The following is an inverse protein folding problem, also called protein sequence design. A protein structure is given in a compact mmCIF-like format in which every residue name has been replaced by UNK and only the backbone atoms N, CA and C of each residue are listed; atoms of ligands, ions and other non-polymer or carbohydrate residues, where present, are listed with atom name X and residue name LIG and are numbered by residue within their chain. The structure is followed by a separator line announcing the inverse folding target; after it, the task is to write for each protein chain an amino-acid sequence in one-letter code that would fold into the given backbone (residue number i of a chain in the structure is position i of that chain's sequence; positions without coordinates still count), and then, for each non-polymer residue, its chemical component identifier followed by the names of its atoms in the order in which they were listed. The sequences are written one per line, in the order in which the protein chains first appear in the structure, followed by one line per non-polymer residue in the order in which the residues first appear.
data_IF_346443258132
#
_entry.id   IF_346443258132
#
_cell.length_a   1.000
_cell.length_b   1.000
_cell.length_c   1.000
_cell.angle_alpha   90.00
_cell.angle_beta   90.00
_cell.angle_gamma   90.00
#
_symmetry.space_group_name_H-M   'P 1'
#
loop_
_entity.id
_entity.type
_entity.pdbx_description
1 polymer ?
#
# COMPACT_ATOMS: atom_id res chain seq x y z
N UNK A 1 -6.11 47.23 -22.83
CA UNK A 1 -5.01 47.30 -22.01
C UNK A 1 -3.90 46.14 -22.46
N UNK A 2 -3.10 46.00 -22.75
CA UNK A 2 -2.00 44.40 -23.02
C UNK A 2 -1.85 43.78 -21.88
N UNK A 3 -2.48 42.71 -21.75
CA UNK A 3 -2.45 41.91 -20.73
C UNK A 3 -0.69 41.00 -20.21
N UNK A 4 0.27 41.04 -19.77
CA UNK A 4 1.79 41.26 -19.57
C UNK A 4 1.50 39.75 -18.78
N UNK A 5 0.73 39.26 -18.41
CA UNK A 5 1.29 38.71 -17.09
C UNK A 5 0.52 37.28 -17.46
N UNK A 6 0.00 37.16 -18.36
CA UNK A 6 -0.80 35.48 -18.66
C UNK A 6 0.09 34.76 -18.95
N UNK A 7 0.38 34.98 -19.89
CA UNK A 7 1.46 33.77 -20.24
C UNK A 7 1.95 33.23 -19.46
N UNK A 8 3.30 34.53 -18.23
CA UNK A 8 4.04 33.92 -17.40
C UNK A 8 2.88 32.93 -16.15
N UNK A 9 2.17 33.71 -15.94
CA UNK A 9 1.17 32.93 -15.06
C UNK A 9 0.59 31.74 -15.64
N UNK A 10 0.16 31.31 -17.02
CA UNK A 10 0.35 29.93 -17.71
C UNK A 10 0.83 29.07 -17.19
N UNK A 11 2.25 29.53 -17.34
CA UNK A 11 3.62 28.96 -17.27
C UNK A 11 4.26 28.25 -16.38
N UNK A 12 3.73 29.40 -15.39
CA UNK A 12 4.10 28.93 -13.38
C UNK A 12 2.90 28.00 -13.13
N UNK A 13 1.66 27.94 -13.75
CA UNK A 13 0.86 26.97 -13.25
C UNK A 13 0.90 25.73 -13.88
N UNK A 14 1.22 25.85 -15.06
CA UNK A 14 1.86 24.21 -15.58
C UNK A 14 3.58 23.66 -15.02
N UNK A 15 4.21 24.67 -14.71
CA UNK A 15 5.27 24.30 -13.94
C UNK A 15 4.48 23.63 -12.70
N UNK A 16 3.84 24.33 -11.91
CA UNK A 16 3.30 23.65 -10.56
C UNK A 16 2.62 22.58 -10.75
N UNK A 17 1.49 22.16 -12.29
CA UNK A 17 1.08 21.10 -12.32
C UNK A 17 1.65 19.96 -12.76
N UNK A 18 2.89 20.48 -13.67
CA UNK A 18 3.62 18.98 -13.89
C UNK A 18 4.23 18.49 -13.02
N UNK A 19 5.00 19.67 -11.99
CA UNK A 19 5.59 19.04 -10.48
C UNK A 19 4.44 18.08 -9.84
N UNK A 20 2.65 18.39 -9.46
CA UNK A 20 1.99 17.69 -8.67
C UNK A 20 1.75 16.57 -9.65
N UNK A 21 1.45 16.34 -10.62
CA UNK A 21 1.23 15.47 -11.86
C UNK A 21 2.51 14.72 -12.08
N UNK A 22 3.75 14.88 -12.13
CA UNK A 22 5.31 14.32 -12.71
C UNK A 22 5.84 13.42 -12.04
N UNK A 23 7.20 13.71 -12.14
CA UNK A 23 8.16 12.89 -11.29
C UNK A 23 7.83 12.60 -9.79
N UNK A 24 7.55 14.07 -9.52
CA UNK A 24 7.12 14.30 -8.08
C UNK A 24 6.53 13.41 -7.77
N UNK A 25 5.22 13.40 -8.06
CA UNK A 25 4.09 12.38 -7.21
C UNK A 25 4.58 11.07 -7.31
N UNK A 26 4.59 10.59 -8.60
CA UNK A 26 5.38 8.87 -9.38
C UNK A 26 6.32 8.96 -7.63
N UNK A 27 7.34 9.58 -7.30
CA UNK A 27 8.25 9.28 -6.42
C UNK A 27 7.84 9.09 -4.93
N UNK A 28 6.81 10.59 -4.79
CA UNK A 28 6.18 10.42 -3.30
C UNK A 28 5.29 8.92 -3.64
N UNK A 29 4.28 8.65 -4.24
CA UNK A 29 3.73 7.54 -4.26
C UNK A 29 4.32 6.42 -3.98
N UNK A 30 5.39 6.09 -5.01
CA UNK A 30 6.30 4.92 -4.55
C UNK A 30 6.64 5.13 -3.15
N UNK A 31 7.19 5.90 -1.99
CA UNK A 31 7.71 5.90 -0.91
C UNK A 31 6.59 5.78 -0.16
N UNK A 32 5.30 6.03 -0.15
CA UNK A 32 3.97 5.72 0.31
C UNK A 32 3.57 4.01 0.05
N UNK A 33 3.69 3.91 -1.09
CA UNK A 33 3.52 2.21 -1.70
C UNK A 33 4.75 1.43 -0.91
N UNK A 34 5.77 1.78 -0.47
CA UNK A 34 6.64 1.20 -0.05
C UNK A 34 6.70 0.83 1.46
N UNK A 35 6.16 2.10 1.78
CA UNK A 35 5.61 2.22 3.27
C UNK A 35 4.92 0.74 3.89
N UNK A 36 3.41 1.23 2.86
CA UNK A 36 2.43 0.58 3.42
C UNK A 36 2.35 -1.22 2.42
N UNK A 37 3.52 -1.08 1.79
CA UNK A 37 3.69 -2.91 1.40
C UNK A 37 4.37 -3.61 2.81
N UNK A 38 5.05 -2.82 3.38
CA UNK A 38 5.85 -3.06 4.46
C UNK A 38 4.92 -3.17 5.73
N UNK A 39 4.26 -2.54 6.16
CA UNK A 39 2.84 -2.71 6.97
C UNK A 39 1.87 -3.50 6.41
N UNK A 40 1.62 -3.75 5.30
CA UNK A 40 0.94 -5.19 4.91
C UNK A 40 1.55 -6.57 5.44
N UNK A 41 2.67 -6.44 5.03
CA UNK A 41 4.06 -7.51 5.25
C UNK A 41 3.80 -8.21 6.61
N UNK A 42 3.84 -7.33 7.62
CA UNK A 42 4.07 -7.44 8.84
C UNK A 42 2.32 -8.31 9.11
N UNK A 43 1.90 -7.89 8.21
CA UNK A 43 0.11 -8.32 8.83
C UNK A 43 0.01 -9.74 7.93
N UNK A 44 0.87 -9.99 6.44
CA UNK A 44 0.10 -11.09 5.61
C UNK A 44 0.25 -12.70 6.47
N UNK A 45 -0.55 -13.00 6.26
CA UNK A 45 -0.29 -14.97 7.07
C UNK A 45 1.08 -15.24 6.23
N UNK A 46 1.88 -15.92 7.01
CA UNK A 46 2.87 -16.56 6.10
C UNK A 46 2.97 -18.14 6.64
N UNK A 47 2.46 -19.05 5.44
CA UNK A 47 2.81 -20.35 5.37
C UNK A 47 3.83 -20.86 4.54
N UNK A 48 3.86 -21.07 3.51
CA UNK A 48 4.67 -21.13 2.32
C UNK A 48 5.48 -20.18 2.30
N UNK A 49 5.42 -18.94 2.13
CA UNK A 49 5.86 -17.40 1.70
C UNK A 49 5.00 -17.25 0.29
N UNK A 50 4.43 -18.23 -0.21
CA UNK A 50 3.98 -17.65 -1.71
C UNK A 50 3.01 -16.22 -1.52
N UNK A 51 1.87 -16.16 -0.75
CA UNK A 51 1.35 -14.99 -0.17
C UNK A 51 2.07 -14.24 -0.53
N UNK A 52 3.02 -14.16 0.68
CA UNK A 52 3.99 -12.37 0.97
C UNK A 52 4.74 -12.09 -0.49
N UNK A 53 5.62 -13.21 -0.75
CA UNK A 53 6.41 -13.23 -2.38
C UNK A 53 5.25 -12.59 -3.30
N UNK A 54 3.81 -13.33 -3.49
CA UNK A 54 3.10 -12.65 -4.36
C UNK A 54 2.89 -11.05 -4.64
N UNK A 55 3.57 -10.16 -3.45
CA UNK A 55 2.97 -9.13 -3.45
C UNK A 55 3.74 -8.12 -4.45
N UNK A 56 2.88 -6.99 -4.72
CA UNK A 56 3.17 -6.16 -6.31
C UNK A 56 3.23 -4.82 -5.99
N UNK A 57 3.50 -3.78 -6.62
CA UNK A 57 3.24 -2.45 -6.24
C UNK A 57 3.23 -2.04 -7.80
N UNK A 58 2.19 -0.81 -8.38
CA UNK A 58 2.04 -0.55 -9.73
C UNK A 58 2.01 1.02 -9.60
N UNK A 59 2.28 1.42 -10.55
CA UNK A 59 2.08 3.16 -10.72
C UNK A 59 1.59 3.08 -12.05
N UNK A 60 -0.06 3.99 -12.31
CA UNK A 60 0.01 3.91 -13.38
C UNK A 60 -1.11 5.38 -13.50
N UNK A 61 -0.17 6.27 -14.57
CA UNK A 61 -0.24 7.28 -14.94
C UNK A 61 -1.73 7.89 -16.02
N UNK A 62 -2.57 8.35 -15.46
CA UNK A 62 -3.42 8.64 -16.18
C UNK A 62 -3.56 10.31 -16.74
N UNK A 63 -3.08 10.78 -17.45
CA UNK A 63 -3.24 12.19 -18.09
C UNK A 63 -2.93 13.31 -16.41
N UNK A 64 -4.38 13.80 -15.61
CA UNK A 64 -3.90 14.27 -15.13
C UNK A 64 -3.79 13.90 -13.02
N UNK A 65 -3.99 12.30 -13.29
CA UNK A 65 -4.04 11.79 -11.99
C UNK A 65 -3.14 10.46 -12.57
N UNK A 66 -2.30 10.15 -11.32
CA UNK A 66 -1.16 8.95 -11.05
C UNK A 66 -2.01 8.32 -9.67
N UNK A 67 -2.04 6.93 -10.14
CA UNK A 67 -2.91 5.65 -9.19
C UNK A 67 -1.64 4.82 -8.91
N UNK A 68 -1.50 4.74 -7.87
CA UNK A 68 -0.82 3.94 -6.77
C UNK A 68 -1.38 2.42 -6.29
N UNK A 69 -0.92 1.58 -6.15
CA UNK A 69 -1.57 0.58 -6.08
C UNK A 69 -0.67 -1.16 -5.60
N UNK A 70 -1.32 -1.22 -4.84
CA UNK A 70 -0.55 -2.78 -4.01
C UNK A 70 -1.54 -3.73 -4.06
N UNK A 71 -0.87 -5.08 -4.47
CA UNK A 71 -1.59 -6.17 -4.51
C UNK A 71 -0.43 -7.86 -4.29
N UNK A 72 -1.64 -8.43 -4.65
CA UNK A 72 -0.93 -9.84 -4.45
C UNK A 72 -1.30 -10.68 -5.38
N UNK A 73 -0.66 -11.48 -6.05
CA UNK A 73 -1.07 -12.53 -7.51
C UNK A 73 -1.14 -13.49 -7.18
N UNK A 74 -1.27 -13.97 -5.79
CA UNK A 74 -1.42 -15.58 -5.03
C UNK A 74 -3.27 -15.34 -5.34
N UNK A 75 -3.58 -16.84 -5.75
CA UNK A 75 -4.95 -16.84 -6.47
C UNK A 75 -5.89 -17.13 -4.83
N UNK A 76 -5.36 -17.20 -3.84
CA UNK A 76 -5.82 -17.17 -2.47
C UNK A 76 -5.86 -16.04 -1.93
N UNK A 77 -5.59 -14.80 -2.13
CA UNK A 77 -5.05 -14.00 -1.36
C UNK A 77 -6.40 -12.73 -1.30
N UNK A 78 -7.46 -13.08 -2.15
CA UNK A 78 -8.69 -12.41 -1.78
C UNK A 78 -9.29 -12.75 -0.77
N UNK A 79 -9.35 -14.35 -0.26
CA UNK A 79 -9.98 -15.36 0.19
C UNK A 79 -9.28 -15.38 1.87
N UNK A 80 -8.42 -15.02 1.73
CA UNK A 80 -7.38 -14.83 3.07
C UNK A 80 -7.54 -13.60 3.99
N UNK A 81 -7.21 -12.40 2.89
CA UNK A 81 -7.78 -10.88 3.23
C UNK A 81 -8.80 -11.35 3.74
N UNK A 82 -10.22 -11.70 3.41
CA UNK A 82 -11.06 -11.51 4.06
C UNK A 82 -12.07 -12.37 4.62
N UNK A 83 -10.77 -13.33 5.25
CA UNK A 83 -11.39 -14.37 6.72
C UNK A 83 -11.68 -13.55 7.76
N UNK A 84 -12.79 -13.33 8.54
CA UNK A 84 -13.17 -13.22 9.69
C UNK A 84 -12.85 -13.24 10.92
N UNK A 85 -11.10 -13.70 11.01
CA UNK A 85 -10.07 -14.14 12.05
C UNK A 85 -11.08 -14.26 13.18
N UNK A 86 -11.93 -15.43 13.02
CA UNK A 86 -12.61 -15.61 14.23
C UNK A 86 -11.42 -16.82 15.06
N UNK A 87 -10.47 -17.25 14.09
CA UNK A 87 -9.27 -18.08 14.93
C UNK A 87 -7.86 -17.57 15.19
N UNK A 88 -8.19 -15.88 15.43
CA UNK A 88 -7.49 -15.20 15.60
C UNK A 88 -7.31 -15.03 17.21
N UNK A 89 -5.68 -15.29 17.68
CA UNK A 89 -5.46 -16.03 18.79
C UNK A 89 -5.58 -17.22 19.41
N UNK A 90 -6.42 -17.81 19.00
CA UNK A 90 -6.45 -19.62 18.71
C UNK A 90 -4.87 -19.88 18.53
N UNK A 91 -4.97 -21.30 19.71
CA UNK A 91 -3.94 -22.54 19.30
C UNK A 91 -4.39 -23.46 18.37
N UNK A 92 -5.28 -23.34 17.44
CA UNK A 92 -5.90 -24.26 16.76
C UNK A 92 -5.14 -24.78 15.56
N UNK A 93 -4.59 -26.44 15.67
CA UNK A 93 -3.74 -26.61 15.03
C UNK A 93 -4.02 -27.06 13.03
N UNK A 94 -3.46 -26.46 11.84
CA UNK A 94 -3.41 -26.83 11.07
C UNK A 94 -3.92 -28.61 10.69
N UNK A 95 -3.58 -29.09 11.32
CA UNK A 95 -3.69 -30.45 11.33
C UNK A 95 -4.08 -31.31 12.37
N UNK A 96 -5.09 -31.95 12.57
CA UNK A 96 -4.98 -32.77 14.06
C UNK A 96 -4.27 -33.85 13.76
N UNK A 97 -3.41 -34.50 12.70
CA UNK A 97 -2.50 -35.95 12.27
C UNK A 97 -1.07 -35.45 12.14
N UNK A 98 -0.75 -33.57 12.12
CA UNK A 98 0.26 -32.99 11.91
C UNK A 98 0.41 -32.34 12.35
N UNK A 99 0.78 -31.71 13.62
CA UNK A 99 0.62 -30.60 15.05
C UNK A 99 1.99 -30.04 14.24
N UNK A 100 2.99 -30.25 13.98
CA UNK A 100 4.15 -29.61 13.12
C UNK A 100 3.72 -28.76 12.00
N UNK A 101 3.00 -28.63 11.34
CA UNK A 101 2.62 -27.76 10.24
C UNK A 101 1.94 -26.55 11.03
N UNK A 102 1.96 -26.17 12.02
CA UNK A 102 1.97 -24.90 12.64
C UNK A 102 0.47 -24.65 12.99
N UNK A 103 -0.12 -23.95 13.51
CA UNK A 103 -1.75 -23.44 13.95
C UNK A 103 -2.43 -22.99 12.67
N UNK A 104 -3.60 -22.82 12.28
CA UNK A 104 -4.14 -21.94 11.50
C UNK A 104 -4.41 -20.39 11.36
N UNK A 105 -3.99 -19.94 11.90
CA UNK A 105 -3.87 -18.79 11.90
C UNK A 105 -2.38 -18.30 12.36
N UNK A 106 -1.79 -17.29 11.65
CA UNK A 106 -0.01 -17.03 12.15
C UNK A 106 -0.81 -16.00 13.20
N UNK A 107 0.22 -15.87 14.33
CA UNK A 107 0.20 -15.05 15.40
C UNK A 107 0.01 -13.77 14.41
N UNK A 108 0.98 -13.63 14.14
CA UNK A 108 1.19 -11.98 13.42
C UNK A 108 0.21 -11.38 11.97
N UNK A 109 -0.51 -12.42 11.42
CA UNK A 109 -1.67 -12.10 10.93
C UNK A 109 -3.05 -11.66 11.21
N UNK A 110 -3.24 -10.43 10.52
CA UNK A 110 -4.67 -9.75 10.48
C UNK A 110 -5.63 -10.12 9.79
N UNK A 111 -6.33 -10.13 9.86
CA UNK A 111 -7.65 -9.95 8.51
C UNK A 111 -7.76 -8.29 8.04
N UNK A 112 -8.10 -8.89 6.74
CA UNK A 112 -7.77 -7.11 6.16
C UNK A 112 -6.66 -6.48 6.16
N UNK A 113 -5.45 -7.41 5.98
CA UNK A 113 -3.84 -6.90 6.17
C UNK A 113 -3.76 -5.57 4.87
N UNK A 114 -4.47 -5.87 4.12
CA UNK A 114 -3.77 -4.88 2.69
C UNK A 114 -4.56 -3.46 3.32
N UNK A 115 -5.78 -3.70 3.97
CA UNK A 115 -6.69 -2.58 4.14
C UNK A 115 -6.13 -1.59 5.18
N UNK A 116 -5.29 -2.57 6.28
CA UNK A 116 -5.47 -2.85 7.74
C UNK A 116 -3.58 -1.43 7.30
N UNK A 117 -3.19 -1.72 6.50
CA UNK A 117 -2.02 -1.85 6.13
C UNK A 117 -1.99 0.24 6.10
N UNK A 118 -3.23 0.64 5.21
CA UNK A 118 -3.43 1.89 4.78
C UNK A 118 -4.41 2.61 6.20
N UNK A 119 -5.04 1.76 7.12
CA UNK A 119 -5.55 2.64 7.57
C UNK A 119 -4.94 2.48 9.15
N UNK A 120 -4.24 1.31 9.86
CA UNK A 120 -2.92 1.52 11.07
C UNK A 120 -2.46 3.01 11.47
N UNK A 121 -2.62 3.49 12.38
CA UNK A 121 -2.53 4.80 13.03
C UNK A 121 -0.77 5.10 12.50
N UNK A 122 -0.07 3.97 12.84
CA UNK A 122 1.12 3.71 12.41
C UNK A 122 1.72 4.42 11.16
N UNK A 123 0.85 3.32 10.60
CA UNK A 123 0.99 3.39 9.04
C UNK A 123 0.54 4.88 7.96
N UNK A 124 -0.17 5.27 8.76
CA UNK A 124 -0.97 6.49 8.16
C UNK A 124 0.00 7.54 8.71
N UNK A 125 0.56 7.91 9.86
CA UNK A 125 1.29 8.84 10.31
C UNK A 125 2.62 8.72 9.46
N UNK A 126 3.22 7.43 9.07
CA UNK A 126 4.23 7.04 8.11
C UNK A 126 4.03 7.79 6.48
N UNK A 127 3.08 7.14 6.22
CA UNK A 127 2.64 7.81 4.86
C UNK A 127 2.24 9.27 4.70
N UNK A 128 1.58 10.00 6.09
CA UNK A 128 1.23 11.26 5.72
C UNK A 128 2.76 12.49 5.63
N UNK A 129 3.55 11.73 6.70
CA UNK A 129 4.92 12.08 6.88
C UNK A 129 5.81 11.90 5.13
N UNK A 130 5.64 10.50 4.54
CA UNK A 130 5.77 10.45 3.37
C UNK A 130 5.26 11.79 2.24
N UNK A 131 3.89 11.84 2.01
CA UNK A 131 3.59 12.94 1.39
C UNK A 131 3.91 14.23 1.78
N UNK A 132 3.72 14.57 2.82
CA UNK A 132 4.82 16.28 3.27
C UNK A 132 5.79 16.38 2.83
N UNK A 133 7.17 15.42 2.94
CA UNK A 133 8.23 15.30 2.33
C UNK A 133 7.97 15.49 0.79
N UNK A 134 7.42 14.48 0.00
CA UNK A 134 7.69 14.27 -0.89
C UNK A 134 7.10 15.48 -2.03
N UNK A 135 5.74 16.24 -1.54
CA UNK A 135 4.99 17.11 -1.98
C UNK A 135 5.34 18.27 -1.62
N UNK A 136 6.43 18.37 -0.56
CA UNK A 136 6.95 20.07 -0.06
C UNK A 136 7.01 20.92 -1.14
N UNK A 137 6.63 21.79 -1.37
CA UNK A 137 6.92 22.90 -2.90
C UNK A 137 7.92 24.25 -2.20
#
# INVERSE_FOLDING_TARGET
MPVYGIKAVRTQLKKVFGDISGPRVEKTLTEVLIIASGYAATMTPIDTSNLINSQYRKITAYGNRVVGAIGYTAAYAAAVHDKPGTLLGTNTPRSKSDPSRGNVWDPDAEPEFLRKAFEDSDARSDIDAAIKRGMKV
#
